data_IF_608953585920
#
_entry.id   IF_608953585920
#
_cell.length_a   1.000
_cell.length_b   1.000
_cell.length_c   1.000
_cell.angle_alpha   90.00
_cell.angle_beta   90.00
_cell.angle_gamma   90.00
#
_symmetry.space_group_name_H-M   'P 1'
#
loop_
_entity.id
_entity.type
_entity.pdbx_description
1 polymer ?
#
# COMPACT_ATOMS: atom_id res chain seq x y z
N UNK A 1 -61.80 -31.15 42.35
CA UNK A 1 -61.26 -30.44 40.33
C UNK A 1 -60.88 -29.51 40.84
N UNK A 2 -59.57 -28.98 41.18
CA UNK A 2 -59.91 -27.04 41.41
C UNK A 2 -59.56 -26.29 39.86
N UNK A 3 -60.11 -25.43 39.30
CA UNK A 3 -60.59 -24.87 38.52
C UNK A 3 -59.21 -23.64 38.31
N UNK A 4 -58.16 -24.10 37.71
CA UNK A 4 -56.96 -22.91 37.57
C UNK A 4 -57.84 -21.32 37.78
N UNK A 5 -57.28 -20.31 37.58
CA UNK A 5 -58.18 -18.69 37.93
C UNK A 5 -57.60 -18.54 36.52
N UNK A 6 -58.48 -17.79 35.70
CA UNK A 6 -58.42 -17.46 34.28
C UNK A 6 -57.37 -16.29 34.58
N UNK A 7 -56.84 -15.47 35.86
CA UNK A 7 -56.02 -14.48 36.09
C UNK A 7 -54.19 -15.46 36.30
N UNK A 8 -54.45 -16.66 36.65
CA UNK A 8 -53.67 -17.74 36.86
C UNK A 8 -52.65 -17.67 35.76
N UNK A 9 -53.22 -18.39 35.03
CA UNK A 9 -53.29 -18.80 33.24
C UNK A 9 -52.69 -17.73 32.78
N UNK A 10 -53.06 -16.72 32.36
CA UNK A 10 -52.86 -14.78 31.79
C UNK A 10 -51.62 -15.12 32.27
N UNK A 11 -51.34 -15.24 34.00
CA UNK A 11 -49.94 -14.94 34.25
C UNK A 11 -48.57 -15.48 33.87
N UNK A 12 -49.04 -16.99 33.99
CA UNK A 12 -48.07 -18.02 33.72
C UNK A 12 -47.76 -17.96 31.68
N UNK A 13 -48.90 -17.60 31.19
CA UNK A 13 -48.25 -16.90 29.94
C UNK A 13 -47.38 -15.94 29.75
N UNK A 14 -47.81 -14.98 30.44
CA UNK A 14 -46.91 -13.99 30.79
C UNK A 14 -45.34 -14.25 30.70
N UNK A 15 -45.35 -14.67 31.84
CA UNK A 15 -43.78 -15.59 32.14
C UNK A 15 -42.77 -16.00 31.21
N UNK A 16 -43.82 -17.02 30.61
CA UNK A 16 -43.50 -17.86 29.94
C UNK A 16 -42.89 -17.23 28.54
N UNK A 17 -43.73 -16.24 28.07
CA UNK A 17 -43.75 -14.97 27.22
C UNK A 17 -42.19 -14.61 27.09
N UNK A 18 -42.40 -13.91 28.26
CA UNK A 18 -41.03 -13.36 28.95
C UNK A 18 -39.62 -13.46 29.13
N UNK A 19 -39.68 -15.04 29.48
CA UNK A 19 -38.62 -15.61 29.41
C UNK A 19 -38.31 -16.28 28.04
N UNK A 20 -39.09 -16.96 26.92
CA UNK A 20 -38.18 -17.07 25.32
C UNK A 20 -37.96 -15.33 24.87
N UNK A 21 -38.20 -14.38 25.11
CA UNK A 21 -37.92 -13.35 24.95
C UNK A 21 -36.28 -12.85 25.16
N UNK A 22 -35.96 -13.56 26.15
CA UNK A 22 -34.78 -13.00 26.65
C UNK A 22 -33.24 -14.45 26.06
N UNK A 23 -33.64 -15.45 24.96
CA UNK A 23 -33.15 -16.49 24.85
C UNK A 23 -32.64 -15.91 23.04
N UNK A 24 -32.75 -14.85 22.87
CA UNK A 24 -32.67 -14.09 21.17
C UNK A 24 -31.02 -13.50 21.35
N UNK A 25 -30.24 -14.38 21.68
CA UNK A 25 -28.66 -14.26 21.29
C UNK A 25 -28.68 -14.31 20.24
N UNK A 26 -28.91 -13.20 19.06
CA UNK A 26 -27.76 -12.64 17.65
C UNK A 26 -26.52 -13.20 18.02
N UNK A 27 -26.32 -14.49 17.68
CA UNK A 27 -24.73 -14.36 17.68
C UNK A 27 -24.05 -13.30 16.10
N UNK A 28 -23.50 -12.17 16.52
CA UNK A 28 -23.15 -11.63 15.67
C UNK A 28 -21.44 -12.14 15.04
N UNK A 29 -21.93 -13.08 14.25
CA UNK A 29 -20.79 -13.55 13.42
C UNK A 29 -20.12 -12.59 12.57
N UNK A 30 -19.13 -12.16 12.47
CA UNK A 30 -18.29 -11.74 11.76
C UNK A 30 -18.18 -11.75 10.67
N UNK A 31 -18.67 -11.35 9.62
CA UNK A 31 -18.72 -11.61 8.11
C UNK A 31 -17.63 -12.21 7.56
N UNK A 32 -17.27 -13.45 7.53
CA UNK A 32 -16.14 -14.19 6.45
C UNK A 32 -15.10 -13.37 5.94
N UNK A 33 -14.27 -12.46 5.85
CA UNK A 33 -13.98 -11.82 4.74
C UNK A 33 -14.10 -12.57 3.64
N UNK A 34 -13.97 -12.10 2.43
CA UNK A 34 -13.47 -12.40 0.97
C UNK A 34 -11.80 -13.50 0.91
N UNK A 35 -11.99 -13.78 -0.25
CA UNK A 35 -10.81 -14.42 -0.64
C UNK A 35 -9.53 -13.67 -0.20
N UNK A 36 -8.11 -14.17 0.25
CA UNK A 36 -7.52 -13.43 0.57
C UNK A 36 -6.78 -12.98 -0.71
N UNK A 37 -6.46 -11.33 -0.74
CA UNK A 37 -5.59 -10.86 -1.71
C UNK A 37 -3.88 -11.38 -1.39
N UNK A 38 -3.64 -12.19 -3.00
CA UNK A 38 -2.40 -12.57 -2.90
C UNK A 38 -1.62 -12.16 -4.02
N UNK A 39 -2.15 -11.01 -4.73
CA UNK A 39 -1.62 -10.02 -6.41
C UNK A 39 -0.73 -8.95 -5.47
N UNK A 40 0.46 -9.32 -5.90
CA UNK A 40 1.31 -7.87 -5.80
C UNK A 40 1.21 -6.75 -6.23
N UNK A 41 1.01 -5.40 -5.99
CA UNK A 41 1.02 -3.97 -6.32
C UNK A 41 1.96 -4.21 -7.96
N UNK A 42 1.71 -3.42 -8.77
CA UNK A 42 2.36 -3.48 -9.61
C UNK A 42 2.35 -1.98 -10.21
N UNK A 43 3.46 -1.19 -10.83
CA UNK A 43 3.38 -0.08 -11.43
C UNK A 43 2.96 -0.10 -12.80
N UNK A 44 1.93 0.73 -13.08
CA UNK A 44 1.50 1.14 -14.29
C UNK A 44 2.31 1.79 -15.08
N UNK A 45 2.51 2.66 -14.65
CA UNK A 45 3.41 4.07 -15.07
C UNK A 45 4.07 5.39 -14.24
N UNK A 46 4.82 5.72 -14.70
CA UNK A 46 5.77 7.02 -13.61
C UNK A 46 5.56 8.24 -14.99
N UNK A 47 5.92 8.99 -14.30
CA UNK A 47 6.43 10.44 -14.59
C UNK A 47 7.33 11.17 -13.59
N UNK A 48 8.99 11.34 -14.07
CA UNK A 48 8.84 11.08 -15.90
C UNK A 48 8.99 9.63 -16.18
N UNK A 49 8.95 9.19 -17.62
CA UNK A 49 9.08 7.86 -17.77
C UNK A 49 10.90 7.13 -17.51
N UNK A 50 10.81 6.10 -17.24
CA UNK A 50 12.81 5.88 -17.48
C UNK A 50 12.99 5.86 -18.31
N UNK A 51 14.26 6.38 -18.61
CA UNK A 51 15.14 7.41 -19.65
C UNK A 51 15.17 8.79 -20.32
N UNK A 52 14.07 9.31 -19.33
CA UNK A 52 13.99 10.78 -19.55
C UNK A 52 15.12 11.52 -19.16
N UNK A 53 15.34 12.75 -20.20
CA UNK A 53 16.48 13.13 -20.02
C UNK A 53 16.27 14.40 -19.74
N UNK A 54 16.97 15.76 -19.56
CA UNK A 54 16.87 17.15 -19.60
C UNK A 54 15.36 17.19 -18.58
N UNK A 55 15.27 16.37 -17.78
CA UNK A 55 14.88 16.37 -16.50
C UNK A 55 14.58 17.34 -15.65
N UNK A 56 13.79 19.01 -15.51
CA UNK A 56 13.71 20.04 -14.45
C UNK A 56 12.66 19.98 -13.81
N UNK A 57 11.62 18.60 -13.57
CA UNK A 57 10.65 18.87 -12.72
C UNK A 57 11.15 18.62 -11.15
N UNK A 58 10.49 19.17 -9.74
CA UNK A 58 10.93 18.65 -8.56
C UNK A 58 9.94 17.37 -8.35
N UNK A 59 9.28 16.53 -9.30
CA UNK A 59 8.60 15.24 -8.81
C UNK A 59 8.68 14.48 -9.57
N UNK A 60 8.96 12.86 -8.97
CA UNK A 60 8.32 12.32 -9.64
C UNK A 60 7.09 10.95 -9.12
N UNK A 61 6.23 11.45 -9.94
CA UNK A 61 4.99 10.63 -9.65
C UNK A 61 5.09 9.30 -10.28
N UNK A 62 4.16 7.99 -9.24
CA UNK A 62 4.27 6.83 -9.49
C UNK A 62 2.82 6.50 -9.43
N UNK A 63 2.28 5.49 -10.28
CA UNK A 63 0.85 4.82 -10.09
C UNK A 63 1.00 3.57 -10.05
N UNK A 64 0.25 3.02 -9.16
CA UNK A 64 0.18 1.78 -9.07
C UNK A 64 -1.03 1.00 -9.39
N UNK A 65 -1.00 -0.35 -9.38
CA UNK A 65 -2.54 -1.12 -9.83
C UNK A 65 -3.41 -0.73 -8.29
N UNK A 66 -2.94 -0.92 -7.09
CA UNK A 66 -3.24 -1.33 -5.85
C UNK A 66 -3.34 0.57 -5.19
N UNK A 67 -3.82 0.10 -3.73
CA UNK A 67 -3.35 0.98 -2.46
C UNK A 67 -2.57 0.46 -1.87
N UNK A 68 -1.21 1.40 -1.21
CA UNK A 68 0.04 0.86 -1.26
C UNK A 68 -0.15 0.97 0.62
N UNK A 69 0.48 0.64 1.57
CA UNK A 69 0.65 0.13 2.78
C UNK A 69 1.72 1.46 3.24
N UNK A 70 1.72 2.70 3.46
CA UNK A 70 1.84 3.53 3.82
C UNK A 70 2.92 3.19 5.03
N UNK A 71 3.30 2.76 5.88
CA UNK A 71 4.42 2.22 6.79
C UNK A 71 5.60 1.79 5.94
N UNK A 72 5.08 1.48 4.92
CA UNK A 72 6.14 0.50 4.24
C UNK A 72 7.20 1.28 3.29
N UNK A 73 6.45 2.35 2.80
CA UNK A 73 7.26 3.38 1.67
C UNK A 73 8.14 4.13 2.17
N UNK A 74 8.21 4.85 3.33
CA UNK A 74 9.53 5.61 3.07
C UNK A 74 10.73 4.58 3.78
N UNK A 75 10.91 3.36 3.79
CA UNK A 75 11.49 2.51 3.29
C UNK A 75 12.28 1.73 2.02
N UNK A 76 11.16 1.83 1.43
CA UNK A 76 11.53 1.06 0.15
C UNK A 76 11.99 1.82 -0.80
N UNK A 77 12.38 3.20 -0.68
CA UNK A 77 12.12 4.50 -1.66
C UNK A 77 13.69 5.27 -1.72
N UNK A 78 14.47 4.67 -2.61
CA UNK A 78 16.12 4.98 -2.43
C UNK A 78 16.42 6.14 -4.21
N UNK A 79 17.21 6.95 -3.98
CA UNK A 79 17.69 7.26 -5.22
C UNK A 79 19.15 7.57 -5.21
N UNK A 80 20.15 7.78 -6.42
CA UNK A 80 21.44 7.34 -6.64
C UNK A 80 21.65 8.46 -7.38
N UNK A 81 22.57 9.21 -7.56
CA UNK A 81 23.66 9.22 -6.00
C UNK A 81 22.40 9.74 -5.09
N UNK A 82 23.46 9.52 -4.08
CA UNK A 82 22.27 9.94 -3.08
C UNK A 82 22.55 11.43 -2.71
N UNK A 83 21.37 11.97 -2.72
CA UNK A 83 20.87 13.53 -2.35
C UNK A 83 21.49 13.87 -0.92
N UNK A 84 21.68 14.97 -1.04
CA UNK A 84 22.24 15.87 0.79
C UNK A 84 21.07 15.68 1.68
N UNK A 85 19.82 15.75 0.54
CA UNK A 85 18.14 15.69 2.14
C UNK A 85 17.39 14.36 1.52
N UNK A 86 16.78 13.93 2.62
CA UNK A 86 16.24 12.81 2.37
C UNK A 86 14.49 13.22 1.29
N UNK A 87 14.76 11.73 0.73
CA UNK A 87 13.56 11.92 -0.34
C UNK A 87 12.25 12.12 1.08
N UNK A 88 10.93 13.25 0.45
CA UNK A 88 9.66 13.49 0.79
C UNK A 88 8.83 12.55 -0.58
N UNK A 89 8.10 11.76 0.94
CA UNK A 89 7.35 11.03 -0.37
C UNK A 89 5.85 11.08 0.42
N UNK A 90 5.12 11.59 -0.93
CA UNK A 90 3.61 11.73 -0.36
C UNK A 90 2.52 10.83 -1.42
N UNK A 91 1.73 10.21 -0.12
CA UNK A 91 1.07 9.16 -0.76
C UNK A 91 -0.07 9.59 -0.81
N UNK A 92 -0.93 9.39 -1.72
CA UNK A 92 -2.40 9.61 -2.55
C UNK A 92 -3.24 8.45 -2.97
N UNK A 93 -3.37 7.46 -2.04
CA UNK A 93 -4.15 6.54 -2.92
C UNK A 93 -3.27 5.13 -3.29
N UNK A 94 -3.57 5.64 -4.60
CA UNK A 94 -2.89 4.34 -5.89
C UNK A 94 -1.36 5.24 -6.63
N UNK A 95 -1.31 6.29 -5.88
CA UNK A 95 -0.05 7.09 -6.23
C UNK A 95 0.50 7.47 -5.40
N UNK A 96 2.11 7.25 -5.78
CA UNK A 96 3.12 8.48 -4.87
C UNK A 96 3.77 8.99 -5.69
N UNK A 97 4.07 10.30 -4.72
CA UNK A 97 4.95 11.47 -5.14
C UNK A 97 6.33 11.08 -4.11
N UNK A 98 7.25 11.63 -4.97
CA UNK A 98 8.38 11.75 -4.43
C UNK A 98 9.26 13.19 -5.01
N UNK A 99 9.48 13.62 -3.85
CA UNK A 99 9.76 15.20 -4.22
C UNK A 99 10.89 15.07 -3.87
N UNK A 100 11.57 15.72 -5.30
CA UNK A 100 13.11 15.64 -5.36
C UNK A 100 13.52 16.61 -4.43
N UNK A 101 14.94 16.92 -3.82
CA UNK A 101 15.57 18.03 -3.65
C UNK A 101 16.20 19.07 -4.56
N UNK A 102 15.83 20.69 -4.22
CA UNK A 102 16.43 21.67 -5.22
C UNK A 102 17.83 21.27 -5.70
N UNK A 103 18.47 20.32 -5.65
CA UNK A 103 20.17 20.34 -5.03
C UNK A 103 20.46 19.14 -6.15
N UNK A 104 19.31 18.78 -7.07
CA UNK A 104 19.58 18.11 -7.95
C UNK A 104 20.92 18.46 -9.06
N UNK A 105 22.31 18.00 -9.24
CA UNK A 105 23.12 17.89 -9.60
C UNK A 105 22.94 18.44 -11.01
N UNK A 106 23.45 19.44 -12.06
CA UNK A 106 22.89 19.33 -13.87
C UNK A 106 24.18 18.46 -14.41
N UNK A 107 23.68 17.71 -15.28
CA UNK A 107 24.23 16.75 -16.11
C UNK A 107 24.52 15.62 -15.21
N UNK A 108 23.36 15.10 -14.46
CA UNK A 108 23.49 14.26 -13.55
C UNK A 108 22.52 13.61 -13.86
N UNK A 109 22.81 11.57 -14.17
CA UNK A 109 21.93 10.40 -14.57
C UNK A 109 21.25 10.06 -12.92
N UNK A 110 20.30 10.26 -12.61
CA UNK A 110 19.74 9.57 -11.30
C UNK A 110 18.85 8.26 -11.31
N UNK A 111 19.36 7.61 -10.48
CA UNK A 111 18.28 6.22 -10.10
C UNK A 111 17.27 6.13 -9.26
N UNK A 112 15.99 6.13 -9.31
CA UNK A 112 15.40 6.24 -8.41
C UNK A 112 14.64 4.38 -8.12
N UNK A 113 14.99 3.77 -7.53
CA UNK A 113 14.77 2.33 -7.10
C UNK A 113 13.84 2.43 -5.45
N UNK A 114 12.76 1.13 -6.31
CA UNK A 114 11.71 1.04 -5.03
C UNK A 114 11.85 -0.61 -4.89
N UNK A 115 12.43 -1.24 -3.67
CA UNK A 115 12.61 -1.98 -3.09
C UNK A 115 11.82 -3.24 -2.68
N UNK A 116 11.58 -4.58 -2.66
CA UNK A 116 10.81 -5.28 -2.24
C UNK A 116 9.85 -5.19 -0.87
N UNK A 117 10.61 -3.94 -0.25
CA UNK A 117 9.87 -3.58 1.10
C UNK A 117 8.40 -2.90 1.08
N UNK A 118 7.95 -2.19 -0.39
CA UNK A 118 7.05 -1.84 -0.72
C UNK A 118 5.74 -2.75 -0.62
N UNK A 119 4.44 -2.87 -0.31
CA UNK A 119 3.61 -3.20 0.29
C UNK A 119 2.38 -3.10 -0.43
N UNK A 120 1.64 -3.39 -0.55
CA UNK A 120 -0.63 -3.37 -0.31
C UNK A 120 -0.96 -3.02 0.79
N UNK A 121 -2.17 -2.95 0.97
CA UNK A 121 -2.28 -2.80 2.10
C UNK A 121 -2.69 -4.39 2.34
N UNK A 122 -3.31 -5.07 2.17
CA UNK A 122 -2.96 -6.63 2.49
C UNK A 122 -1.87 -7.21 3.08
N UNK A 123 -0.85 -6.18 2.78
CA UNK A 123 0.58 -6.68 2.83
C UNK A 123 1.65 -8.01 1.99
N UNK A 124 0.88 -7.45 0.70
CA UNK A 124 1.86 -8.23 -0.28
C UNK A 124 2.74 -7.15 -0.67
N UNK A 125 4.06 -7.86 -1.08
CA UNK A 125 4.91 -6.96 -1.42
C UNK A 125 5.69 -6.97 -3.39
N UNK A 126 5.56 -5.87 -3.48
CA UNK A 126 5.72 -5.73 -5.38
C UNK A 126 6.94 -6.83 -5.35
N UNK A 127 6.57 -7.93 -6.93
CA UNK A 127 7.30 -9.10 -7.00
C UNK A 127 8.34 -8.83 -7.50
N UNK A 128 9.07 -7.35 -7.91
CA UNK A 128 10.08 -7.18 -8.26
C UNK A 128 10.90 -5.78 -8.05
N UNK A 129 11.64 -5.96 -7.36
CA UNK A 129 12.59 -4.56 -7.50
C UNK A 129 12.34 -3.43 -8.57
N UNK A 130 11.73 -2.36 -8.34
CA UNK A 130 11.70 -1.54 -9.36
C UNK A 130 12.85 0.02 -9.48
N UNK A 131 13.31 0.13 -10.75
CA UNK A 131 14.50 0.78 -11.22
C UNK A 131 13.66 2.07 -12.18
N UNK A 132 14.09 3.44 -11.85
CA UNK A 132 13.32 4.25 -12.76
C UNK A 132 15.09 5.90 -13.26
N UNK A 133 15.47 5.82 -13.83
CA UNK A 133 16.45 6.17 -14.84
C UNK A 133 15.52 7.17 -15.41
N UNK A 134 16.38 8.36 -15.07
CA UNK A 134 16.29 10.06 -15.35
C UNK A 134 17.49 10.59 -15.37
N UNK A 135 17.50 11.51 -16.50
CA UNK A 135 18.66 12.57 -15.98
C UNK A 135 18.70 13.98 -16.40
N UNK A 136 19.05 14.61 -15.54
CA UNK A 136 19.09 16.25 -15.96
C UNK A 136 20.13 16.88 -17.04
N UNK A 137 20.90 16.00 -17.30
CA UNK A 137 21.50 16.46 -18.59
C UNK A 137 20.67 16.20 -19.63
N UNK A 138 21.62 16.05 -20.96
CA UNK A 138 20.90 15.74 -22.62
C UNK A 138 21.54 14.29 -22.60
N UNK A 139 22.02 13.06 -22.19
CA UNK A 139 22.29 11.82 -22.03
C UNK A 139 21.78 10.96 -20.52
N UNK A 140 21.85 9.48 -20.53
CA UNK A 140 21.42 8.56 -19.57
C UNK A 140 22.95 8.10 -19.26
N UNK A 141 24.10 8.14 -18.60
CA UNK A 141 25.29 7.51 -18.06
C UNK A 141 24.53 5.71 -18.45
N UNK A 142 25.38 5.41 -19.19
CA UNK A 142 25.48 4.25 -19.34
C UNK A 142 26.94 3.61 -19.27
N UNK A 143 27.33 3.58 -17.69
CA UNK A 143 28.68 3.08 -17.27
C UNK A 143 28.05 1.09 -17.22
N UNK A 144 29.07 0.97 -17.27
CA UNK A 144 28.55 -0.69 -17.19
C UNK A 144 29.77 -1.18 -16.71
N UNK A 145 29.34 -2.17 -14.92
CA UNK A 145 30.58 -2.68 -14.41
C UNK A 145 30.19 -4.08 -14.97
N UNK A 146 31.79 -4.57 -14.83
CA UNK A 146 31.89 -5.88 -15.58
C UNK A 146 33.25 -6.29 -14.35
N UNK A 147 32.68 -7.96 -13.58
CA UNK A 147 33.45 -8.24 -12.86
C UNK A 147 33.69 -10.05 -12.68
N UNK A 148 34.32 -10.71 -12.26
CA UNK A 148 34.37 -11.84 -12.49
C UNK A 148 34.46 -12.01 -10.89
N UNK A 149 33.41 -12.97 -10.48
CA UNK A 149 33.45 -13.87 -9.63
C UNK A 149 34.37 -15.07 -9.30
N UNK A 150 34.95 -15.26 -8.22
CA UNK A 150 35.71 -16.20 -7.64
C UNK A 150 35.52 -17.17 -7.00
N UNK A 151 34.72 -18.34 -6.97
CA UNK A 151 34.08 -19.26 -5.83
C UNK A 151 35.55 -20.33 -5.44
#
# INVERSE_FOLDING_TARGET
MKLFNSKTIILFFFVFHCLCSVYSCAAIQSPSGGPKDDTPPVLLHSIPETGTVNFISEEVELFFSEYLLEKSISNSITILPKTPLPLKVQYKGKKLIVHLPDSLLSNQTYILSINRDLKDENGVSIAEGIQLAFSTGIDIDKSEISGRIFS
#
